data_IF_604025982299
#
_entry.id   IF_604025982299
#
_cell.length_a   1.000
_cell.length_b   1.000
_cell.length_c   1.000
_cell.angle_alpha   90.00
_cell.angle_beta   90.00
_cell.angle_gamma   90.00
#
_symmetry.space_group_name_H-M   'P 1'
#
loop_
_entity.id
_entity.type
_entity.pdbx_description
1 polymer ?
#
# COMPACT_ATOMS: atom_id res chain seq x y z
N UNK A 1 12.63 -18.96 19.28
CA UNK A 1 11.01 -18.66 19.09
C UNK A 1 10.35 -19.93 19.16
N UNK A 2 10.87 -21.36 18.16
CA UNK A 2 10.01 -22.49 18.21
C UNK A 2 10.46 -23.15 19.27
N UNK A 3 10.91 -22.62 20.48
CA UNK A 3 11.13 -23.28 21.38
C UNK A 3 10.46 -22.71 22.79
N UNK A 4 9.31 -22.19 22.43
CA UNK A 4 8.05 -21.39 23.17
C UNK A 4 7.05 -22.55 22.91
N UNK A 5 6.51 -22.85 23.79
CA UNK A 5 5.42 -23.92 24.54
C UNK A 5 4.50 -23.84 22.59
N UNK A 6 3.84 -22.54 22.99
CA UNK A 6 2.31 -22.22 22.21
C UNK A 6 3.11 -22.61 20.32
N UNK A 7 4.48 -22.16 19.93
CA UNK A 7 4.95 -22.93 18.63
C UNK A 7 5.07 -24.53 18.54
N UNK A 8 5.46 -24.72 19.71
CA UNK A 8 5.58 -26.41 19.39
C UNK A 8 4.76 -27.39 19.57
N UNK A 9 3.66 -26.89 20.32
CA UNK A 9 1.95 -27.17 20.09
C UNK A 9 1.23 -26.60 18.59
N UNK A 10 1.12 -25.82 18.23
CA UNK A 10 1.14 -25.60 16.90
C UNK A 10 1.42 -25.96 15.98
N UNK A 11 3.16 -26.37 15.70
CA UNK A 11 3.81 -27.05 14.69
C UNK A 11 3.71 -28.64 14.68
N UNK A 12 2.90 -29.04 15.83
CA UNK A 12 2.87 -30.36 16.07
C UNK A 12 2.27 -30.74 15.10
N UNK A 13 2.44 -32.03 14.29
CA UNK A 13 2.39 -32.65 13.20
C UNK A 13 2.15 -32.19 11.47
N UNK A 14 2.73 -30.86 11.89
CA UNK A 14 2.84 -29.50 10.91
C UNK A 14 4.27 -30.36 10.13
N UNK A 15 4.23 -30.45 8.78
CA UNK A 15 5.01 -30.63 7.87
C UNK A 15 6.43 -30.29 8.05
N UNK A 16 7.63 -30.68 7.61
CA UNK A 16 9.05 -29.73 7.65
C UNK A 16 9.04 -29.10 6.62
N UNK A 17 8.62 -28.98 5.61
CA UNK A 17 8.04 -28.01 4.59
C UNK A 17 7.62 -27.03 4.90
N UNK A 18 6.73 -26.95 5.32
CA UNK A 18 5.66 -25.72 5.96
C UNK A 18 6.47 -25.28 7.42
N UNK A 19 7.01 -26.00 8.16
CA UNK A 19 7.81 -25.13 9.11
C UNK A 19 8.95 -24.36 8.93
N UNK A 20 9.27 -24.75 8.25
CA UNK A 20 10.34 -23.86 7.13
C UNK A 20 9.88 -22.53 6.74
N UNK A 21 8.88 -22.89 5.79
CA UNK A 21 8.03 -21.85 5.42
C UNK A 21 7.28 -20.88 6.28
N UNK A 22 6.30 -21.60 7.09
CA UNK A 22 6.60 -20.51 8.57
C UNK A 22 7.81 -19.54 8.77
N UNK A 23 8.53 -20.57 9.25
CA UNK A 23 9.99 -19.96 10.12
C UNK A 23 10.10 -18.54 9.30
N UNK A 24 10.33 -19.05 7.66
CA UNK A 24 10.94 -17.54 6.85
C UNK A 24 9.73 -16.62 6.78
N UNK A 25 8.26 -16.63 7.18
CA UNK A 25 6.96 -15.96 6.80
C UNK A 25 7.65 -14.98 8.46
N UNK A 26 7.55 -15.52 9.61
CA UNK A 26 8.13 -15.30 10.70
C UNK A 26 9.22 -13.90 10.43
N UNK A 27 10.34 -14.64 10.63
CA UNK A 27 11.59 -13.78 9.90
C UNK A 27 11.51 -12.78 9.39
N UNK A 28 10.64 -12.33 7.93
CA UNK A 28 10.24 -10.92 7.42
C UNK A 28 9.72 -10.17 8.49
N UNK A 29 9.03 -10.72 9.46
CA UNK A 29 7.77 -9.67 10.08
C UNK A 29 8.99 -9.08 11.38
N UNK A 30 9.77 -9.96 11.42
CA UNK A 30 10.99 -9.86 12.71
C UNK A 30 11.96 -8.54 11.86
N UNK A 31 12.45 -8.81 10.47
CA UNK A 31 13.17 -8.06 10.00
C UNK A 31 13.05 -6.90 9.76
N UNK A 32 11.76 -6.21 10.43
CA UNK A 32 11.18 -4.80 10.28
C UNK A 32 11.76 -4.24 11.38
N UNK A 33 12.30 -4.90 12.39
CA UNK A 33 12.82 -4.39 13.62
C UNK A 33 14.50 -4.35 13.81
N UNK A 34 15.14 -4.93 13.00
CA UNK A 34 16.34 -4.58 12.54
C UNK A 34 16.77 -2.92 12.66
N UNK A 35 18.06 -2.48 13.09
CA UNK A 35 18.24 -1.20 13.40
C UNK A 35 18.29 -0.17 11.71
N UNK A 36 18.82 -1.06 11.16
CA UNK A 36 19.12 -0.93 9.50
C UNK A 36 17.45 -1.29 8.77
N UNK A 37 16.34 -1.12 9.24
CA UNK A 37 15.01 -1.65 8.41
C UNK A 37 14.90 -0.25 7.38
N UNK A 38 15.02 0.59 8.72
CA UNK A 38 14.59 2.28 7.91
C UNK A 38 13.25 2.37 7.54
N UNK A 39 12.71 1.62 8.11
CA UNK A 39 10.88 1.88 8.22
C UNK A 39 10.31 1.61 9.53
N UNK A 40 9.05 1.79 9.85
CA UNK A 40 8.42 1.12 10.96
C UNK A 40 6.79 1.12 10.27
N UNK A 41 6.03 0.50 10.93
CA UNK A 41 4.59 0.52 10.95
C UNK A 41 3.82 1.05 11.97
N UNK A 42 2.71 2.42 11.42
CA UNK A 42 2.20 3.45 12.17
C UNK A 42 0.60 3.18 12.08
N UNK A 43 0.04 3.85 12.76
CA UNK A 43 -1.78 3.77 12.57
C UNK A 43 -1.93 5.28 11.92
N UNK A 44 -2.83 4.77 11.14
CA UNK A 44 -3.85 5.96 10.28
C UNK A 44 -5.09 5.56 10.35
N UNK A 45 -5.80 6.87 10.19
CA UNK A 45 -7.34 6.95 9.78
C UNK A 45 -7.81 7.63 8.28
N UNK A 46 -6.79 7.57 7.63
CA UNK A 46 -7.17 8.75 6.54
C UNK A 46 -8.29 7.42 5.68
N UNK A 47 -8.03 5.97 5.71
CA UNK A 47 -9.09 5.03 4.99
C UNK A 47 -10.37 4.89 5.75
N UNK A 48 -9.76 5.00 6.89
CA UNK A 48 -11.39 4.36 8.17
C UNK A 48 -12.08 5.37 7.86
N UNK A 49 -13.42 4.58 8.42
CA UNK A 49 -14.98 5.58 8.05
C UNK A 49 -15.06 5.87 9.39
N UNK A 50 -15.87 6.70 9.68
CA UNK A 50 -16.18 6.96 10.94
C UNK A 50 -16.67 5.84 11.77
N UNK A 51 -16.13 5.67 13.17
CA UNK A 51 -16.40 4.38 14.22
C UNK A 51 -15.63 3.48 13.46
N UNK A 52 -14.60 3.02 12.45
CA UNK A 52 -13.60 2.26 12.31
C UNK A 52 -12.78 1.72 13.01
N UNK A 53 -11.96 1.15 13.12
CA UNK A 53 -10.32 1.27 14.14
C UNK A 53 -9.40 1.79 12.92
N UNK A 54 -8.43 2.06 13.40
CA UNK A 54 -7.34 2.63 12.87
C UNK A 54 -6.60 1.37 11.92
N UNK A 55 -6.17 1.94 10.62
CA UNK A 55 -6.15 0.84 9.72
C UNK A 55 -3.82 1.18 9.90
N UNK A 56 -3.38 0.42 9.01
CA UNK A 56 -2.12 0.74 9.47
C UNK A 56 -1.27 1.40 7.87
N UNK A 57 -0.13 2.40 8.24
CA UNK A 57 0.81 2.57 7.33
C UNK A 57 1.92 1.89 7.60
N UNK A 58 2.78 2.30 6.39
CA UNK A 58 4.54 2.04 6.45
C UNK A 58 5.05 3.10 6.52
N UNK A 59 5.53 4.16 7.27
CA UNK A 59 6.59 5.58 7.79
C UNK A 59 8.08 4.98 7.89
N UNK A 60 8.67 5.88 7.07
CA UNK A 60 10.31 6.32 6.93
C UNK A 60 11.12 6.63 8.03
N UNK A 61 11.68 5.91 8.72
CA UNK A 61 12.78 6.70 9.85
C UNK A 61 14.06 6.98 9.38
N UNK A 62 13.91 6.97 8.36
CA UNK A 62 15.79 8.02 7.63
C UNK A 62 14.64 8.03 6.21
N UNK A 63 16.00 9.19 5.79
CA UNK A 63 15.97 9.76 4.16
C UNK A 63 15.97 8.29 3.53
N UNK A 64 15.54 8.35 2.35
CA UNK A 64 15.98 7.72 1.06
C UNK A 64 16.09 8.01 -0.23
N UNK A 65 17.01 7.81 -0.93
CA UNK A 65 16.79 8.29 -2.41
C UNK A 65 16.63 7.45 -3.44
N UNK A 66 15.79 8.35 -4.35
CA UNK A 66 15.80 7.65 -6.00
C UNK A 66 16.94 6.30 -6.08
N UNK A 67 16.06 5.19 -5.99
CA UNK A 67 17.16 3.75 -6.56
C UNK A 67 16.87 3.01 -5.35
N UNK A 68 17.11 3.10 -3.93
CA UNK A 68 17.23 2.62 -2.92
C UNK A 68 16.45 1.66 -2.88
N UNK A 69 16.80 0.42 -2.34
CA UNK A 69 15.63 -0.55 -1.96
C UNK A 69 15.57 -1.05 -0.67
N UNK A 70 14.11 -1.27 0.01
CA UNK A 70 13.74 -1.73 1.21
C UNK A 70 13.51 -2.90 1.34
N UNK A 71 14.90 -3.37 1.28
CA UNK A 71 14.71 -5.06 1.35
C UNK A 71 13.74 -5.33 2.54
N UNK A 72 14.07 -5.26 3.46
CA UNK A 72 13.25 -5.56 4.69
C UNK A 72 11.53 -5.45 4.97
N UNK A 73 11.42 -4.86 3.97
CA UNK A 73 9.85 -4.61 3.63
C UNK A 73 9.89 -5.07 2.54
N UNK A 74 9.52 -6.67 2.68
CA UNK A 74 9.27 -7.56 1.58
C UNK A 74 8.31 -7.94 1.94
N UNK A 75 7.48 -9.11 0.64
CA UNK A 75 6.83 -9.89 1.25
C UNK A 75 6.35 -11.07 0.07
N UNK A 76 5.41 -11.89 0.18
CA UNK A 76 5.34 -13.05 -0.80
C UNK A 76 3.75 -12.51 -1.68
N UNK A 77 4.05 -13.37 -2.79
CA UNK A 77 2.86 -13.23 -3.48
C UNK A 77 2.44 -14.25 -3.94
N UNK A 78 1.06 -15.03 -3.16
CA UNK A 78 0.48 -15.87 -3.70
C UNK A 78 -0.64 -15.99 -4.71
N UNK A 79 -0.68 -16.65 -5.85
CA UNK A 79 -1.42 -16.97 -6.80
C UNK A 79 -2.99 -17.45 -6.42
N UNK A 80 -3.97 -16.87 -6.19
CA UNK A 80 -5.50 -17.21 -5.88
C UNK A 80 -6.18 -17.48 -7.07
N UNK A 81 -6.74 -18.79 -6.57
CA UNK A 81 -7.76 -19.10 -7.37
C UNK A 81 -8.94 -18.29 -7.08
N UNK A 82 -9.38 -17.81 -8.52
CA UNK A 82 -10.77 -17.38 -8.20
C UNK A 82 -12.19 -17.69 -7.32
N UNK A 83 -12.12 -19.11 -6.87
CA UNK A 83 -13.19 -19.35 -5.75
C UNK A 83 -12.21 -18.61 -4.46
N UNK A 84 -10.47 -18.76 -4.39
CA UNK A 84 -10.48 -18.33 -3.17
C UNK A 84 -10.90 -16.82 -3.13
N UNK A 85 -10.71 -16.13 -4.62
CA UNK A 85 -10.54 -14.74 -4.44
C UNK A 85 -12.12 -14.22 -4.20
N UNK A 86 -13.14 -15.38 -4.23
CA UNK A 86 -14.63 -14.94 -4.56
C UNK A 86 -14.65 -14.76 -2.98
N UNK A 87 -14.76 -16.16 -1.97
CA UNK A 87 -14.56 -16.28 -0.66
C UNK A 87 -13.71 -14.80 -0.10
N UNK A 88 -12.66 -14.38 -0.32
CA UNK A 88 -12.00 -13.44 0.18
C UNK A 88 -12.93 -12.22 0.32
N UNK A 89 -13.38 -11.66 -0.81
CA UNK A 89 -14.32 -10.47 -1.14
C UNK A 89 -15.64 -10.83 -0.81
N UNK A 90 -16.11 -11.77 -0.12
CA UNK A 90 -17.57 -12.21 0.52
C UNK A 90 -17.41 -11.77 2.00
N UNK A 91 -15.89 -12.00 2.85
CA UNK A 91 -15.46 -11.61 3.98
C UNK A 91 -15.40 -10.36 3.90
N UNK A 92 -15.23 -9.54 2.94
CA UNK A 92 -14.61 -8.43 3.29
C UNK A 92 -13.04 -8.26 3.79
N UNK A 93 -12.59 -9.33 2.95
CA UNK A 93 -10.57 -9.51 3.27
C UNK A 93 -9.94 -9.50 2.21
N UNK A 94 -10.07 -8.56 1.47
CA UNK A 94 -9.48 -8.62 0.22
C UNK A 94 -8.18 -7.47 0.27
N UNK A 95 -7.99 -6.71 1.06
CA UNK A 95 -7.73 -5.40 1.23
C UNK A 95 -5.99 -5.81 0.57
N UNK A 96 -5.50 -6.88 0.84
CA UNK A 96 -3.97 -7.73 0.13
C UNK A 96 -3.87 -8.07 -0.78
N UNK A 97 -5.23 -8.37 -1.89
CA UNK A 97 -5.20 -8.73 -2.95
C UNK A 97 -5.65 -8.07 -3.70
N UNK A 98 -3.98 -7.88 -4.95
CA UNK A 98 -3.51 -6.97 -5.81
C UNK A 98 -4.07 -8.12 -7.71
N UNK A 99 -4.37 -7.41 -8.42
CA UNK A 99 -4.50 -7.65 -9.70
C UNK A 99 -3.29 -7.84 -10.61
N UNK A 100 -2.60 -8.53 -10.71
CA UNK A 100 -1.54 -8.81 -11.63
C UNK A 100 -1.51 -9.24 -12.94
N UNK A 101 -1.36 -7.62 -13.78
CA UNK A 101 -1.69 -7.56 -15.53
C UNK A 101 -0.70 -8.73 -15.96
N UNK A 102 0.72 -8.77 -15.50
CA UNK A 102 1.81 -9.72 -16.09
C UNK A 102 1.47 -11.39 -16.37
N UNK A 103 0.74 -11.60 -14.83
CA UNK A 103 0.32 -12.95 -15.02
C UNK A 103 -1.40 -13.02 -14.89
N UNK A 104 -2.48 -12.31 -15.63
CA UNK A 104 -3.78 -12.12 -15.73
C UNK A 104 -4.18 -12.65 -14.66
N UNK A 105 -4.02 -12.30 -13.20
CA UNK A 105 -4.15 -13.00 -11.79
C UNK A 105 -4.76 -12.44 -10.78
N UNK A 106 -5.28 -12.77 -10.07
CA UNK A 106 -5.64 -11.87 -8.50
C UNK A 106 -4.42 -13.01 -7.86
N UNK A 107 -3.77 -11.49 -7.24
CA UNK A 107 -2.82 -12.50 -6.06
C UNK A 107 -2.92 -11.54 -4.96
N UNK A 108 -2.42 -12.52 -3.65
CA UNK A 108 -2.84 -11.98 -2.43
C UNK A 108 -1.05 -12.17 -1.89
N UNK A 109 -0.99 -10.55 -1.55
CA UNK A 109 0.55 -10.01 -0.62
C UNK A 109 0.03 -10.23 0.57
N UNK A 110 1.04 -10.83 1.32
CA UNK A 110 1.48 -11.29 2.48
C UNK A 110 2.87 -10.73 2.98
N UNK A 111 3.37 -10.46 4.59
CA UNK A 111 3.93 -10.02 4.81
C UNK A 111 4.38 -8.37 4.90
N UNK A 112 5.54 -8.18 5.41
CA UNK A 112 5.50 -5.97 5.47
C UNK A 112 5.36 -5.55 4.85
N UNK A 113 5.09 -5.58 3.26
CA UNK A 113 4.88 -4.75 2.47
C UNK A 113 3.84 -5.38 2.36
N UNK A 114 2.68 -5.80 2.62
CA UNK A 114 1.15 -5.53 2.72
C UNK A 114 0.45 -4.52 3.30
N UNK A 115 1.49 -3.71 4.31
CA UNK A 115 1.02 -2.63 4.89
C UNK A 115 1.29 -0.89 4.30
N UNK A 116 1.67 -1.02 3.42
CA UNK A 116 2.28 -0.32 2.57
C UNK A 116 0.77 0.14 1.17
N UNK A 117 0.60 1.49 1.59
CA UNK A 117 -0.66 2.24 1.15
C UNK A 117 -0.72 2.43 0.23
N UNK A 118 -1.93 2.81 -0.54
CA UNK A 118 -1.81 3.44 -2.19
C UNK A 118 -1.38 5.28 -1.80
N UNK A 119 -0.92 5.40 -3.07
CA UNK A 119 -1.07 6.85 -3.85
C UNK A 119 -0.35 6.52 -5.17
N UNK A 120 -2.02 7.52 -6.09
CA UNK A 120 -1.87 7.74 -7.19
C UNK A 120 -0.58 8.66 -7.87
N UNK A 121 0.29 9.19 -7.11
CA UNK A 121 1.50 9.68 -7.20
C UNK A 121 2.76 9.20 -6.30
N UNK A 122 2.61 7.47 -6.27
CA UNK A 122 3.19 7.30 -5.14
C UNK A 122 5.35 7.17 -5.16
N UNK A 123 5.47 6.80 -3.93
CA UNK A 123 7.21 7.16 -3.67
C UNK A 123 8.15 6.08 -4.03
N UNK A 124 7.25 4.71 -3.93
CA UNK A 124 7.75 3.24 -4.18
C UNK A 124 7.00 2.79 -5.03
N UNK A 125 7.36 1.69 -5.40
CA UNK A 125 6.98 0.45 -6.50
C UNK A 125 7.67 -1.08 -6.08
N UNK A 126 6.89 -1.80 -6.32
CA UNK A 126 7.22 -3.26 -5.64
C UNK A 126 8.46 -4.00 -7.35
N UNK A 127 9.31 -4.93 -6.81
CA UNK A 127 10.28 -5.06 -7.73
C UNK A 127 10.56 -6.67 -7.17
N UNK A 128 11.02 -7.24 -8.06
CA UNK A 128 10.52 -8.87 -7.97
C UNK A 128 11.93 -8.94 -6.67
N UNK A 129 12.35 -9.77 -5.71
CA UNK A 129 12.73 -10.57 -5.10
C UNK A 129 12.92 -12.10 -5.44
N UNK A 130 13.65 -12.45 -6.34
CA UNK A 130 13.45 -14.18 -6.23
C UNK A 130 12.70 -14.29 -7.22
N UNK A 131 11.73 -15.61 -6.70
CA UNK A 131 10.70 -16.56 -7.80
C UNK A 131 9.23 -15.54 -7.13
N UNK A 132 8.88 -15.63 -6.05
CA UNK A 132 7.48 -15.38 -5.39
C UNK A 132 7.34 -14.11 -4.28
N UNK A 133 8.70 -13.75 -3.67
CA UNK A 133 8.62 -12.51 -3.17
C UNK A 133 9.00 -11.26 -3.57
N UNK A 134 8.70 -9.93 -3.38
CA UNK A 134 8.62 -8.95 -3.38
C UNK A 134 9.29 -7.98 -2.49
N UNK A 135 9.98 -6.84 -2.71
CA UNK A 135 10.19 -5.77 -2.01
C UNK A 135 9.93 -4.45 -2.83
N UNK A 136 10.73 -3.29 -2.63
CA UNK A 136 10.46 -1.78 -2.26
C UNK A 136 11.49 -1.65 -3.21
N UNK A 137 11.23 -0.67 -4.49
CA UNK A 137 12.38 -0.06 -4.76
C UNK A 137 11.88 1.72 -5.15
N UNK A 138 12.50 2.87 -4.07
CA UNK A 138 12.27 4.03 -3.87
C UNK A 138 12.38 4.88 -5.76
N UNK A 139 11.24 5.08 -5.78
CA UNK A 139 10.90 6.46 -7.39
C UNK A 139 11.25 7.76 -6.66
N UNK A 140 11.41 8.26 -5.77
CA UNK A 140 11.14 9.29 -5.60
C UNK A 140 11.84 9.69 -3.84
N UNK A 141 12.61 10.75 -3.95
CA UNK A 141 13.75 11.07 -2.52
C UNK A 141 12.10 11.19 -1.69
N UNK A 142 12.83 10.56 -0.50
CA UNK A 142 11.61 10.08 0.48
C UNK A 142 12.22 10.86 1.67
N UNK A 143 11.61 11.74 2.86
CA UNK A 143 12.06 12.03 3.83
C UNK A 143 12.06 11.23 5.08
N UNK A 144 13.26 11.57 6.17
CA UNK A 144 12.45 10.58 7.45
C UNK A 144 11.02 11.29 7.78
N UNK A 145 10.04 10.42 8.41
CA UNK A 145 8.59 10.61 8.73
C UNK A 145 7.42 10.44 7.30
N UNK A 146 7.90 10.98 6.23
CA UNK A 146 6.89 10.52 5.30
C UNK A 146 6.45 9.10 5.10
N UNK A 147 5.25 8.73 4.56
CA UNK A 147 4.61 7.54 4.90
C UNK A 147 4.84 7.07 3.08
N UNK A 148 5.18 5.61 3.05
CA UNK A 148 6.47 4.85 2.03
C UNK A 148 4.47 4.21 0.92
N UNK A 149 4.58 4.77 0.56
CA UNK A 149 3.45 4.10 -1.03
C UNK A 149 4.33 3.32 -2.01
N UNK A 150 3.01 3.17 -2.76
CA UNK A 150 3.39 1.86 -4.16
C UNK A 150 2.22 2.53 -4.72
N UNK A 151 2.03 2.75 -5.68
CA UNK A 151 0.70 2.25 -6.97
C UNK A 151 -0.31 0.90 -6.89
N UNK A 152 -0.84 0.73 -6.73
CA UNK A 152 -1.49 -0.54 -6.93
C UNK A 152 -2.32 -1.18 -7.99
N UNK A 153 -2.42 -0.36 -8.83
CA UNK A 153 -3.08 -0.20 -10.42
C UNK A 153 -3.79 0.93 -10.97
N UNK A 154 -4.62 1.03 -11.79
CA UNK A 154 -5.14 2.09 -12.50
C UNK A 154 -6.73 2.05 -12.47
N UNK A 155 -7.06 0.60 -11.12
CA UNK A 155 -9.00 0.09 -11.61
C UNK A 155 -9.23 -0.18 -10.19
N UNK A 156 -7.87 -0.13 -8.98
CA UNK A 156 -7.72 -0.75 -7.88
C UNK A 156 -8.99 0.11 -6.80
N UNK A 157 -9.14 1.18 -6.75
CA UNK A 157 -10.32 1.79 -6.28
C UNK A 157 -11.44 2.27 -7.25
N UNK A 158 -12.23 1.52 -7.94
CA UNK A 158 -13.19 1.51 -8.86
C UNK A 158 -12.59 2.25 -10.57
N UNK A 159 -13.14 2.10 -11.17
CA UNK A 159 -13.47 2.82 -12.45
C UNK A 159 -12.37 3.91 -12.56
N UNK A 160 -11.05 3.93 -13.02
CA UNK A 160 -9.82 5.01 -13.11
C UNK A 160 -9.33 5.27 -11.80
N UNK A 161 -9.76 4.61 -10.72
CA UNK A 161 -9.54 4.84 -9.38
C UNK A 161 -10.20 6.01 -8.35
N UNK A 162 -11.26 6.06 -9.36
CA UNK A 162 -12.49 7.15 -8.90
C UNK A 162 -12.82 7.19 -7.46
N UNK A 163 -12.57 6.10 -6.65
CA UNK A 163 -13.17 5.96 -5.16
C UNK A 163 -11.50 6.01 -4.37
N UNK A 164 -10.45 6.48 -5.09
CA UNK A 164 -9.14 6.55 -4.28
C UNK A 164 -8.89 7.85 -3.27
N UNK A 165 -9.19 7.51 -1.87
CA UNK A 165 -9.01 8.72 -1.46
C UNK A 165 -7.34 8.79 -0.88
N UNK A 166 -5.79 8.67 -1.59
CA UNK A 166 -4.78 9.02 -1.58
C UNK A 166 -4.45 10.04 -1.45
N UNK A 167 -3.42 10.59 -0.91
CA UNK A 167 -2.69 12.30 -0.73
C UNK A 167 -3.36 13.29 -1.96
N UNK A 168 -2.23 12.05 -2.68
CA UNK A 168 -2.10 13.10 -4.33
C UNK A 168 -3.89 13.28 -4.97
N UNK A 169 -5.18 12.22 -5.01
CA UNK A 169 -6.20 12.22 -5.55
C UNK A 169 -6.95 13.75 -4.47
N UNK A 170 -7.25 13.45 -3.10
CA UNK A 170 -6.90 14.37 -2.09
C UNK A 170 -6.51 15.88 -2.70
N UNK A 171 -5.55 16.30 -3.03
CA UNK A 171 -5.07 17.36 -3.87
C UNK A 171 -5.48 17.82 -5.03
N UNK A 172 -5.54 17.12 -5.95
CA UNK A 172 -6.14 17.62 -7.45
C UNK A 172 -7.93 17.86 -7.22
N UNK A 173 -8.44 17.12 -6.61
CA UNK A 173 -9.77 17.93 -5.72
C UNK A 173 -9.72 19.29 -5.44
N UNK A 174 -8.47 19.52 -4.69
CA UNK A 174 -8.40 21.33 -4.68
C UNK A 174 -8.64 22.12 -5.09
N UNK A 175 -7.12 21.60 -5.98
CA UNK A 175 -7.01 22.28 -7.09
C UNK A 175 -8.33 22.67 -8.26
N UNK A 176 -8.48 21.87 -8.55
CA UNK A 176 -9.62 21.43 -9.12
C UNK A 176 -10.89 22.89 -8.49
N UNK A 177 -11.25 22.94 -7.48
CA UNK A 177 -11.99 23.16 -6.78
C UNK A 177 -11.65 24.74 -7.04
N UNK A 178 -9.88 25.17 -6.75
CA UNK A 178 -9.60 26.77 -6.87
C UNK A 178 -9.50 27.12 -8.08
N UNK A 179 -9.76 26.12 -9.09
CA UNK A 179 -9.76 26.95 -10.42
C UNK A 179 -10.64 27.02 -10.90
N UNK A 180 -12.04 25.97 -10.28
CA UNK A 180 -13.39 26.13 -11.04
C UNK A 180 -14.07 27.98 -10.17
N UNK A 181 -13.39 28.27 -8.86
CA UNK A 181 -13.28 29.55 -8.30
C UNK A 181 -12.76 30.66 -8.64
N UNK A 182 -11.02 30.63 -8.97
CA UNK A 182 -10.54 31.59 -10.44
C UNK A 182 -11.42 31.99 -11.43
N UNK A 183 -12.22 31.05 -12.03
CA UNK A 183 -12.49 31.01 -13.14
C UNK A 183 -13.83 31.92 -13.10
N UNK A 184 -14.62 31.53 -12.05
CA UNK A 184 -15.73 32.38 -11.79
C UNK A 184 -15.93 33.51 -11.08
N UNK A 185 -14.33 33.85 -10.72
CA UNK A 185 -13.84 34.93 -10.31
C UNK A 185 -13.68 35.92 -11.16
N UNK A 186 -13.03 35.61 -12.38
CA UNK A 186 -12.39 35.68 -13.64
C UNK A 186 -13.65 36.38 -14.66
N UNK A 187 -15.00 35.40 -14.58
CA UNK A 187 -16.06 35.31 -15.33
C UNK A 187 -16.92 36.98 -14.41
N UNK A 188 -16.71 36.73 -13.43
CA UNK A 188 -17.49 37.80 -12.65
C UNK A 188 -16.70 39.14 -12.53
N UNK A 189 -14.93 39.28 -13.01
CA UNK A 189 -14.50 40.40 -13.21
C UNK A 189 -15.15 41.14 -14.79
N UNK A 190 -15.55 39.80 -15.48
CA UNK A 190 -15.80 40.38 -16.97
C UNK A 190 -17.13 40.71 -17.38
N UNK A 191 -17.92 40.47 -15.50
CA UNK A 191 -19.95 41.40 -15.75
C UNK A 191 -19.66 42.68 -15.36
N UNK A 192 -18.66 42.69 -14.89
CA UNK A 192 -18.36 44.11 -14.31
C UNK A 192 -17.26 45.17 -15.22
N UNK A 193 -17.49 44.49 -16.30
CA UNK A 193 -16.36 45.46 -17.65
C UNK A 193 -17.08 46.09 -18.75
N UNK A 194 -18.74 45.32 -19.22
CA UNK A 194 -19.39 45.97 -20.51
C UNK A 194 -20.14 47.02 -19.80
N UNK A 195 -19.39 48.05 -20.60
CA UNK A 195 -20.00 49.50 -20.28
C UNK A 195 -20.98 49.94 -21.64
N UNK A 196 -22.41 49.82 -21.36
CA UNK A 196 -23.19 49.43 -22.12
C UNK A 196 -23.64 50.04 -23.65
N UNK A 197 -24.16 49.46 -24.45
CA UNK A 197 -24.41 49.37 -25.39
C UNK A 197 -25.70 48.78 -25.66
#
# INVERSE_FOLDING_TARGET
IYSLDFFKDYLRGVSQKDKSAFGQHMKRYLSMYVPNAGFEICDTRRYSQEGEEAQACVIATKDWSIGDEIKMCSGMIAVLASEDDDELKRQNRDFSVMFSTRKNCSCLFLGPARFMNHDCDSNCKFIPLGQAAITLKVVKDVKCGDELTSFYGDQYFGEDNCECRCVTCERQVWICYLDMHIKRIRCLHFLHLVPGI
#
